data_IF_429027731329
#
_entry.id   IF_429027731329
#
_cell.length_a   1.000
_cell.length_b   1.000
_cell.length_c   1.000
_cell.angle_alpha   90.00
_cell.angle_beta   90.00
_cell.angle_gamma   90.00
#
_symmetry.space_group_name_H-M   'P 1'
#
loop_
_entity.id
_entity.type
_entity.pdbx_description
1 polymer ?
#
# COMPACT_ATOMS: atom_id res chain seq x y z
N UNK A 1 5.25 9.88 -13.68
CA UNK A 1 4.09 9.82 -13.68
C UNK A 1 3.81 11.31 -12.49
N UNK A 2 3.04 12.04 -13.00
CA UNK A 2 2.18 12.78 -11.96
C UNK A 2 0.25 12.21 -11.87
N UNK A 3 0.26 12.35 -10.87
CA UNK A 3 -1.37 12.61 -10.46
C UNK A 3 -2.24 13.82 -11.01
N UNK A 4 -3.41 13.61 -12.33
CA UNK A 4 -3.90 15.08 -12.43
C UNK A 4 -4.86 15.35 -10.92
N UNK A 5 -5.35 16.72 -11.56
CA UNK A 5 -6.40 16.66 -10.16
C UNK A 5 -7.50 16.02 -10.82
N UNK A 6 -8.18 15.23 -11.46
CA UNK A 6 -9.28 14.28 -11.85
C UNK A 6 -8.41 12.99 -11.25
N UNK A 7 -7.63 12.94 -11.05
CA UNK A 7 -7.13 11.39 -11.02
C UNK A 7 -7.08 11.39 -9.27
N UNK A 8 -6.49 12.82 -8.36
CA UNK A 8 -6.18 12.79 -6.60
C UNK A 8 -7.71 12.85 -6.81
N UNK A 9 -8.82 13.82 -7.54
CA UNK A 9 -9.76 13.66 -6.66
C UNK A 9 -10.56 11.78 -6.58
N UNK A 10 -10.84 11.28 -7.39
CA UNK A 10 -10.89 9.65 -8.46
C UNK A 10 -10.65 8.89 -7.10
N UNK A 11 -8.97 9.02 -6.53
CA UNK A 11 -8.62 8.39 -5.32
C UNK A 11 -9.14 8.71 -4.55
N UNK A 12 -9.15 9.99 -3.92
CA UNK A 12 -9.96 10.48 -2.35
C UNK A 12 -11.47 9.80 -2.78
N UNK A 13 -12.26 9.91 -3.44
CA UNK A 13 -13.56 9.37 -3.68
C UNK A 13 -13.50 7.82 -3.31
N UNK A 14 -12.67 7.39 -3.75
CA UNK A 14 -12.50 6.14 -3.79
C UNK A 14 -12.13 5.31 -2.67
N UNK A 15 -10.97 5.85 -2.15
CA UNK A 15 -10.84 5.29 -0.03
C UNK A 15 -11.44 6.20 0.16
N UNK A 16 -12.83 6.76 0.47
CA UNK A 16 -13.73 7.16 1.13
C UNK A 16 -14.80 6.15 1.22
N UNK A 17 -14.99 5.20 0.43
CA UNK A 17 -15.48 3.81 0.14
C UNK A 17 -14.66 2.83 1.14
N UNK A 18 -13.14 3.05 0.68
CA UNK A 18 -12.71 1.65 1.38
C UNK A 18 -12.63 1.92 2.66
N UNK A 19 -12.71 3.04 3.30
CA UNK A 19 -12.73 3.18 4.66
C UNK A 19 -13.74 2.16 5.57
N UNK A 20 -15.08 1.46 4.98
CA UNK A 20 -15.53 0.91 5.83
C UNK A 20 -14.89 -0.68 5.67
N UNK A 21 -14.00 -1.30 4.63
CA UNK A 21 -12.99 -2.33 4.87
C UNK A 21 -12.15 -2.44 4.38
N UNK A 22 -11.33 -1.19 5.41
CA UNK A 22 -9.54 -1.03 5.60
C UNK A 22 -8.85 -1.71 5.96
N UNK A 23 -9.24 -2.14 7.01
CA UNK A 23 -8.41 -3.27 7.81
C UNK A 23 -8.25 -4.72 7.27
N UNK A 24 -9.56 -5.22 6.81
CA UNK A 24 -10.10 -6.21 5.87
C UNK A 24 -9.21 -6.53 4.71
N UNK A 25 -8.93 -5.04 3.81
CA UNK A 25 -7.62 -4.94 2.57
C UNK A 25 -6.77 -4.78 3.37
N UNK A 26 -6.29 -4.17 4.08
CA UNK A 26 -4.51 -4.56 4.76
C UNK A 26 -4.31 -5.43 5.13
N UNK A 27 -5.72 -6.62 5.88
CA UNK A 27 -5.23 -8.14 6.14
C UNK A 27 -4.95 -8.90 5.03
N UNK A 28 -5.71 -9.01 4.29
CA UNK A 28 -5.82 -9.57 3.05
C UNK A 28 -4.61 -9.24 2.09
N UNK A 29 -4.03 -8.24 1.70
CA UNK A 29 -3.38 -7.91 0.85
C UNK A 29 -1.87 -7.75 1.36
N UNK A 30 -1.55 -7.43 3.03
CA UNK A 30 0.06 -8.54 3.07
C UNK A 30 -0.50 -9.95 3.40
N UNK A 31 -1.39 -10.46 3.76
CA UNK A 31 -1.20 -12.20 3.25
C UNK A 31 -1.52 -12.75 2.07
N UNK A 32 -1.73 -12.07 1.20
CA UNK A 32 -1.53 -12.24 -0.20
C UNK A 32 -0.20 -11.97 -0.76
N UNK A 33 0.92 -11.05 -0.29
CA UNK A 33 2.12 -10.60 -0.34
C UNK A 33 2.94 -11.85 0.51
N UNK A 34 2.84 -11.91 1.53
CA UNK A 34 3.68 -13.17 2.03
C UNK A 34 3.72 -14.60 1.77
N UNK A 35 2.20 -14.84 0.99
CA UNK A 35 1.82 -15.89 0.20
C UNK A 35 2.46 -16.23 -1.35
N UNK A 36 2.08 -15.18 -2.07
CA UNK A 36 2.51 -15.07 -3.27
C UNK A 36 4.03 -14.46 -3.88
N UNK A 37 4.22 -14.14 -2.53
CA UNK A 37 5.62 -13.18 -3.01
C UNK A 37 6.51 -13.84 -1.80
N UNK A 38 7.13 -15.03 -1.37
CA UNK A 38 7.60 -15.35 -0.56
C UNK A 38 9.15 -15.09 -0.18
N UNK A 39 9.63 -14.23 -1.14
CA UNK A 39 10.79 -13.73 -0.83
C UNK A 39 11.21 -12.47 0.50
N UNK A 40 9.31 -12.09 0.27
CA UNK A 40 8.93 -10.86 1.19
C UNK A 40 9.39 -11.36 2.47
N UNK A 41 9.17 -12.61 3.21
CA UNK A 41 9.05 -12.74 4.17
C UNK A 41 9.82 -12.74 5.05
N UNK A 42 11.18 -12.71 4.70
CA UNK A 42 12.73 -12.43 5.04
C UNK A 42 12.42 -11.11 5.69
N UNK A 43 12.09 -10.01 5.84
CA UNK A 43 11.20 -8.69 6.37
C UNK A 43 10.50 -9.01 7.44
N UNK A 44 9.89 -9.85 7.76
CA UNK A 44 9.00 -10.24 8.57
C UNK A 44 9.50 -11.54 9.78
N UNK A 45 10.86 -11.95 9.52
CA UNK A 45 11.26 -12.99 10.41
C UNK A 45 11.07 -13.27 11.33
N UNK A 46 11.25 -11.86 12.13
CA UNK A 46 10.85 -11.83 13.35
C UNK A 46 9.73 -12.02 14.51
N UNK A 47 8.91 -12.25 13.45
CA UNK A 47 7.56 -12.53 13.69
C UNK A 47 7.35 -14.18 13.73
N UNK A 48 6.73 -14.76 15.20
CA UNK A 48 6.64 -16.16 15.24
C UNK A 48 5.72 -17.21 14.40
N UNK A 49 4.91 -16.14 13.87
CA UNK A 49 4.05 -16.68 12.68
C UNK A 49 3.71 -15.63 11.21
N UNK A 50 4.37 -16.21 10.20
CA UNK A 50 4.59 -15.09 9.07
C UNK A 50 3.50 -15.62 7.80
N UNK A 51 2.41 -16.65 8.68
CA UNK A 51 1.36 -17.70 7.60
C UNK A 51 0.42 -16.16 7.21
N UNK A 52 -0.13 -16.88 6.27
CA UNK A 52 -1.05 -15.95 5.77
C UNK A 52 -2.23 -15.69 6.74
N UNK A 53 -3.04 -14.61 7.02
CA UNK A 53 -4.29 -14.79 7.88
C UNK A 53 -3.49 -14.43 9.83
N UNK A 54 -2.14 -14.71 9.90
CA UNK A 54 -1.76 -14.62 11.13
C UNK A 54 -2.34 -13.60 11.55
N UNK A 55 -2.20 -13.49 13.26
CA UNK A 55 -2.36 -12.46 13.79
C UNK A 55 -1.54 -10.76 13.85
N UNK A 56 0.12 -11.01 13.70
CA UNK A 56 1.07 -10.49 13.66
C UNK A 56 1.33 -9.66 11.66
N UNK A 57 0.46 -10.84 10.84
CA UNK A 57 0.22 -10.43 9.64
C UNK A 57 -0.82 -9.43 9.77
N UNK A 58 -2.23 -9.99 10.01
CA UNK A 58 -2.97 -8.96 9.69
C UNK A 58 -3.21 -7.47 10.58
N UNK A 59 -2.48 -7.53 11.87
CA UNK A 59 -2.28 -6.05 12.33
C UNK A 59 -1.54 -5.50 11.56
N UNK A 60 -0.15 -5.73 11.30
CA UNK A 60 1.08 -5.12 10.04
C UNK A 60 0.11 -4.65 9.17
N UNK A 61 -1.00 -5.09 8.08
CA UNK A 61 -1.61 -5.31 7.18
C UNK A 61 -2.62 -3.89 7.06
N UNK A 62 -3.17 -3.67 8.61
CA UNK A 62 -4.24 -2.71 8.74
C UNK A 62 -3.46 -1.06 9.33
N UNK A 63 -1.68 -1.51 10.00
CA UNK A 63 -0.88 -0.44 9.85
C UNK A 63 -0.41 -0.14 8.77
N UNK A 64 0.20 -0.59 7.54
CA UNK A 64 0.02 -0.58 6.31
C UNK A 64 -0.93 0.21 5.57
N UNK A 65 -2.15 0.09 5.96
CA UNK A 65 -4.13 0.76 5.51
C UNK A 65 -3.33 2.08 5.77
N UNK A 66 -3.44 2.12 6.86
CA UNK A 66 -3.04 3.15 8.02
C UNK A 66 -2.30 4.42 7.33
N UNK A 67 -0.99 4.09 6.85
CA UNK A 67 -0.15 4.61 6.21
C UNK A 67 -0.49 5.12 4.54
N UNK A 68 -1.44 4.12 3.90
CA UNK A 68 -1.86 4.73 2.83
C UNK A 68 -3.05 5.34 2.65
N UNK A 69 -3.76 5.49 4.09
CA UNK A 69 -4.53 6.91 4.02
C UNK A 69 -3.81 8.15 4.32
N UNK A 70 -2.66 8.04 5.34
CA UNK A 70 -2.38 9.08 5.57
C UNK A 70 -1.69 9.79 4.19
N UNK A 71 -1.22 9.23 3.63
CA UNK A 71 -0.54 9.22 1.93
C UNK A 71 -1.71 9.52 0.71
N UNK A 72 -2.67 9.07 1.02
CA UNK A 72 -3.93 10.21 0.71
C UNK A 72 -4.02 11.41 1.25
N UNK A 73 -4.32 11.45 2.39
CA UNK A 73 -4.23 13.00 2.93
C UNK A 73 -3.35 13.91 2.37
N UNK A 74 -1.68 12.94 1.53
CA UNK A 74 -1.18 14.15 1.70
C UNK A 74 -0.73 14.21 -0.21
N UNK A 75 -1.84 14.00 -0.93
CA UNK A 75 -1.59 13.08 -1.78
C UNK A 75 -1.29 14.48 -3.04
N UNK A 76 -1.34 15.78 -2.70
CA UNK A 76 -0.41 16.88 -3.29
C UNK A 76 1.07 17.26 -3.23
N UNK A 77 1.51 16.64 -1.83
CA UNK A 77 3.02 16.29 -1.63
C UNK A 77 3.41 15.04 -1.09
N UNK A 78 3.17 13.67 -1.92
CA UNK A 78 3.77 12.74 -1.38
C UNK A 78 5.51 12.60 -1.19
N UNK A 79 6.14 13.34 -1.75
CA UNK A 79 7.65 13.11 -1.34
C UNK A 79 8.09 13.77 0.10
N UNK A 80 7.13 15.52 0.19
CA UNK A 80 7.49 15.57 2.18
C UNK A 80 6.29 15.02 2.67
N UNK A 81 5.71 14.42 2.43
CA UNK A 81 4.54 13.76 3.36
C UNK A 81 5.03 12.72 3.76
N UNK A 82 5.65 11.92 2.87
CA UNK A 82 6.30 10.70 3.39
C UNK A 82 7.70 10.47 3.90
N UNK A 83 8.16 11.52 3.78
CA UNK A 83 9.80 11.74 4.24
C UNK A 83 10.35 10.78 5.06
N UNK A 84 9.36 10.64 6.42
CA UNK A 84 10.14 10.26 7.48
C UNK A 84 9.65 8.69 7.21
N UNK A 85 8.78 8.17 6.54
CA UNK A 85 8.06 6.74 6.35
C UNK A 85 9.27 6.35 5.04
N UNK A 86 9.56 7.00 4.56
CA UNK A 86 10.41 6.67 3.66
C UNK A 86 12.06 6.56 4.37
N UNK A 87 12.69 7.34 5.24
CA UNK A 87 13.27 7.08 6.26
C UNK A 87 13.59 6.18 6.67
N UNK A 88 12.46 5.69 7.40
CA UNK A 88 12.10 4.27 7.96
C UNK A 88 12.45 3.27 7.12
N UNK A 89 12.15 2.99 6.10
CA UNK A 89 12.20 2.01 5.02
C UNK A 89 13.41 1.81 4.48
N UNK A 90 14.23 2.86 4.53
CA UNK A 90 15.46 2.75 3.81
C UNK A 90 16.45 2.31 4.84
N UNK A 91 16.86 3.19 5.89
CA UNK A 91 17.98 3.40 6.85
C UNK A 91 17.64 2.36 7.95
N UNK A 92 16.72 2.05 8.21
CA UNK A 92 16.13 0.88 9.86
C UNK A 92 15.40 -0.16 9.23
N UNK A 93 14.86 -0.57 8.29
CA UNK A 93 14.10 -1.93 8.00
C UNK A 93 15.01 -2.33 6.50
N UNK A 94 15.66 -1.32 5.46
CA UNK A 94 16.21 -2.05 4.49
C UNK A 94 15.48 -2.41 3.54
N UNK A 95 14.15 -2.54 3.52
CA UNK A 95 13.52 -3.21 2.28
C UNK A 95 13.12 -2.68 0.80
N UNK A 96 14.05 -3.84 0.32
CA UNK A 96 14.62 -3.19 -0.99
C UNK A 96 13.16 -2.62 -1.65
N UNK A 97 13.08 -1.37 -2.53
CA UNK A 97 11.93 -0.95 -2.93
C UNK A 97 11.75 -1.54 -3.98
N UNK A 98 11.95 -2.90 -4.33
CA UNK A 98 11.46 -3.43 -5.44
C UNK A 98 10.59 -4.43 -4.98
N UNK A 99 10.02 -4.31 -3.36
CA UNK A 99 8.68 -4.66 -3.24
C UNK A 99 7.84 -3.85 -2.27
N UNK A 100 8.13 -3.02 -2.92
CA UNK A 100 7.03 -1.74 -2.51
C UNK A 100 5.60 -1.91 -3.92
N UNK A 101 6.21 -2.36 -4.84
CA UNK A 101 5.26 -2.58 -6.20
C UNK A 101 4.14 -4.05 -5.90
N UNK A 102 5.09 -4.74 -5.21
CA UNK A 102 4.86 -6.15 -5.62
C UNK A 102 3.29 -6.06 -3.77
N UNK A 103 3.32 -5.27 -3.32
CA UNK A 103 2.20 -4.94 -1.95
C UNK A 103 0.95 -4.19 -2.81
N UNK A 104 1.76 -3.22 -3.70
CA UNK A 104 0.93 -2.05 -4.52
C UNK A 104 -0.17 -2.83 -5.44
N UNK A 105 0.19 -4.41 -5.91
CA UNK A 105 -0.03 -4.91 -6.94
C UNK A 105 -1.50 -5.90 -6.29
N UNK A 106 -0.73 -6.55 -4.69
CA UNK A 106 -2.09 -6.88 -3.60
C UNK A 106 -2.98 -6.31 -3.32
N UNK A 107 -2.51 -4.51 -2.56
CA UNK A 107 -3.81 -4.16 -2.95
C UNK A 107 -4.56 -3.87 -3.87
N UNK A 108 -4.66 -3.91 -5.22
CA UNK A 108 -5.37 -4.00 -6.14
C UNK A 108 -5.90 -4.85 -6.01
N UNK A 109 -5.76 -6.10 -6.04
CA UNK A 109 -6.62 -7.26 -6.29
C UNK A 109 -7.30 -7.64 -5.05
N UNK A 110 -6.93 -6.77 -4.11
CA UNK A 110 -8.08 -7.20 -3.04
C UNK A 110 -9.00 -5.76 -3.17
N UNK A 111 -9.06 -4.66 -3.22
CA UNK A 111 -10.04 -3.25 -4.14
C UNK A 111 -10.55 -4.07 -4.55
N UNK A 112 -10.14 -4.45 -5.77
CA UNK A 112 -10.97 -4.96 -6.94
C UNK A 112 -12.30 -6.00 -6.36
N UNK A 113 -11.53 -7.28 -5.48
CA UNK A 113 -12.54 -8.21 -5.19
C UNK A 113 -13.09 -7.81 -4.15
N UNK A 114 -13.34 -7.15 -3.16
CA UNK A 114 -14.07 -6.23 -2.09
C UNK A 114 -14.67 -5.21 -2.58
N UNK A 115 -14.86 -4.45 -3.53
CA UNK A 115 -15.46 -3.26 -4.14
C UNK A 115 -15.14 -3.70 -6.05
N UNK A 116 -16.16 -4.70 -6.14
CA UNK A 116 -16.03 -5.21 -8.21
C UNK A 116 -16.65 -4.07 -8.80
N UNK A 117 -17.86 -3.46 -8.33
CA UNK A 117 -18.66 -2.48 -8.84
C UNK A 117 -18.26 -1.11 -9.05
N UNK A 118 -16.83 -0.65 -8.01
CA UNK A 118 -16.55 0.51 -7.48
C UNK A 118 -15.24 0.87 -8.23
N UNK A 119 -14.67 -0.09 -8.35
CA UNK A 119 -13.21 -0.38 -8.76
C UNK A 119 -13.45 -0.65 -10.21
N UNK A 120 -13.52 0.12 -11.14
CA UNK A 120 -13.54 0.41 -12.23
C UNK A 120 -12.34 0.83 -13.42
N UNK A 121 -12.55 0.75 -14.54
CA UNK A 121 -11.01 0.77 -15.05
C UNK A 121 -10.54 2.14 -14.33
N UNK A 122 -11.36 3.18 -14.41
CA UNK A 122 -11.20 4.83 -14.36
C UNK A 122 -10.32 4.70 -13.28
N UNK A 123 -11.06 3.85 -11.86
CA UNK A 123 -10.56 3.66 -10.37
C UNK A 123 -9.42 3.34 -10.61
N UNK A 124 -8.97 1.70 -10.95
CA UNK A 124 -8.32 1.21 -11.34
C UNK A 124 -6.85 1.89 -11.73
N UNK A 125 -6.63 2.86 -13.04
CA UNK A 125 -5.64 3.78 -13.36
C UNK A 125 -5.46 4.79 -12.29
N UNK A 126 -6.40 5.54 -11.92
CA UNK A 126 -6.16 6.11 -10.75
C UNK A 126 -5.49 6.08 -9.52
N UNK A 127 -5.76 4.43 -8.85
CA UNK A 127 -5.44 4.12 -8.00
C UNK A 127 -3.78 3.24 -8.10
N UNK A 128 -3.67 2.67 -9.19
CA UNK A 128 -2.40 2.54 -9.47
C UNK A 128 -1.07 3.16 -9.69
N UNK A 129 -1.44 4.27 -10.43
CA UNK A 129 -0.99 5.52 -10.62
C UNK A 129 -0.18 6.32 -9.17
N UNK A 130 -1.09 6.59 -8.59
CA UNK A 130 -1.30 6.71 -7.04
C UNK A 130 -0.24 6.06 -6.08
N UNK A 131 -0.70 4.52 -6.07
CA UNK A 131 0.18 3.51 -5.65
C UNK A 131 1.64 3.88 -5.87
N UNK A 132 2.37 4.08 -6.82
CA UNK A 132 2.48 3.75 -8.04
C UNK A 132 3.76 5.38 -7.21
N UNK A 133 2.84 6.36 -7.51
CA UNK A 133 3.81 7.42 -6.44
C UNK A 133 3.53 7.58 -5.18
N UNK A 134 3.39 6.63 -4.65
CA UNK A 134 3.58 6.81 -3.30
C UNK A 134 4.34 5.59 -2.96
N UNK A 135 4.86 4.53 -3.67
CA UNK A 135 6.10 3.90 -3.81
C UNK A 135 7.13 4.20 -4.07
N UNK A 136 7.11 5.37 -5.20
CA UNK A 136 8.31 6.56 -5.12
C UNK A 136 8.77 7.07 -4.36
N UNK A 137 7.58 7.44 -4.01
CA UNK A 137 8.27 8.44 -2.32
C UNK A 137 8.82 7.68 -1.33
N UNK A 138 8.49 7.02 -1.10
CA UNK A 138 8.81 5.53 -0.33
C UNK A 138 10.69 5.72 -0.41
N UNK A 139 10.74 5.56 -1.94
CA UNK A 139 11.93 4.91 -2.42
C UNK A 139 13.03 5.97 -2.69
N UNK A 140 12.43 7.49 -2.27
CA UNK A 140 13.49 9.06 -2.12
C UNK A 140 14.64 8.65 -1.37
N UNK A 141 14.52 8.31 -0.19
CA UNK A 141 15.97 8.35 0.57
C UNK A 141 17.22 7.01 0.39
N UNK A 142 16.76 5.79 -0.30
CA UNK A 142 17.39 4.71 -0.59
C UNK A 142 18.54 5.29 -1.38
N UNK A 143 19.02 6.52 -1.35
CA UNK A 143 20.57 7.07 -2.64
C UNK A 143 20.26 8.39 -2.19
#
# INVERSE_FOLDING_TARGET
>A
MSLSAKQKATVKDFFSKVSSRSEDIGAEALSRLVAVYPQTKSYFSHWKDVSPGSAPVRKHGITIMGGVYDAVGKIDDLKGGLLSLSELHAFMLRVDPVNFKLLAHCMLVCMSMIFPDEFTPQVHVAVDKFLAQLALALAEKYR
#
